data_IF_664005267429
#
_entry.id   IF_664005267429
#
_cell.length_a   1.000
_cell.length_b   1.000
_cell.length_c   1.000
_cell.angle_alpha   90.00
_cell.angle_beta   90.00
_cell.angle_gamma   90.00
#
_symmetry.space_group_name_H-M   'P 1'
#
loop_
_entity.id
_entity.type
_entity.pdbx_description
1 polymer ?
#
# COMPACT_ATOMS: atom_id res chain seq x y z
N UNK A 1 41.18 1.88 25.96
CA UNK A 1 40.02 1.10 26.16
C UNK A 1 38.81 1.53 26.49
N UNK A 2 38.26 2.38 25.04
CA UNK A 2 37.21 3.11 25.21
C UNK A 2 35.74 1.74 25.17
N UNK A 3 35.00 1.56 26.25
CA UNK A 3 33.57 0.75 26.36
C UNK A 3 32.69 1.54 25.26
N UNK A 4 32.88 0.70 24.60
CA UNK A 4 31.07 1.00 23.83
C UNK A 4 30.07 0.22 24.59
N UNK A 5 29.19 1.63 25.15
CA UNK A 5 27.95 1.27 25.75
C UNK A 5 27.04 0.63 24.62
N UNK A 6 27.51 -0.95 24.67
CA UNK A 6 25.65 -1.17 24.19
C UNK A 6 24.37 -0.57 24.38
N UNK A 7 24.23 -0.04 23.46
CA UNK A 7 22.76 0.61 24.04
C UNK A 7 21.85 -0.68 23.82
N UNK A 8 21.17 -1.07 25.02
CA UNK A 8 20.20 -1.67 25.53
C UNK A 8 19.09 -2.05 24.46
N UNK A 9 19.03 -3.08 23.83
CA UNK A 9 18.20 -3.23 22.82
C UNK A 9 16.60 -2.54 23.14
N UNK A 10 15.94 -1.84 22.18
CA UNK A 10 15.07 -1.15 23.02
C UNK A 10 14.07 -2.03 22.61
N UNK A 11 13.08 -2.63 23.68
CA UNK A 11 11.89 -3.31 23.89
C UNK A 11 10.89 -3.81 22.14
N UNK A 12 10.89 -4.59 21.61
CA UNK A 12 10.05 -5.28 20.55
C UNK A 12 9.04 -4.11 20.36
N UNK A 13 8.29 -3.94 21.55
CA UNK A 13 7.62 -3.02 21.08
C UNK A 13 7.63 -1.58 20.29
N UNK A 14 8.38 -1.21 21.11
CA UNK A 14 9.02 0.29 20.60
C UNK A 14 9.41 0.30 19.00
N UNK A 15 9.72 -0.39 18.29
CA UNK A 15 10.58 -0.61 17.15
C UNK A 15 8.87 -1.20 16.24
N UNK A 16 8.13 -1.81 16.94
CA UNK A 16 6.64 -2.04 16.44
C UNK A 16 6.45 -0.73 16.35
N UNK A 17 5.81 -0.21 17.16
CA UNK A 17 5.33 1.60 17.14
C UNK A 17 5.80 2.34 16.18
N UNK A 18 6.98 2.73 16.28
CA UNK A 18 8.17 3.26 15.46
C UNK A 18 7.28 2.75 13.88
N UNK A 19 7.93 1.40 13.52
CA UNK A 19 7.41 1.37 12.04
C UNK A 19 6.04 1.22 11.83
N UNK A 20 5.05 1.27 12.37
CA UNK A 20 3.67 1.65 12.20
C UNK A 20 3.29 2.79 12.20
N UNK A 21 3.88 3.97 13.22
CA UNK A 21 3.92 5.46 12.68
C UNK A 21 4.43 5.73 11.62
N UNK A 22 5.89 5.01 11.07
CA UNK A 22 6.11 5.64 10.16
C UNK A 22 5.46 5.14 8.71
N UNK A 23 4.61 4.17 8.21
CA UNK A 23 3.61 3.63 7.09
C UNK A 23 2.14 4.78 7.67
N UNK A 24 1.75 4.33 8.75
CA UNK A 24 0.48 6.04 8.71
C UNK A 24 1.09 6.89 8.51
N UNK A 25 2.38 7.51 8.56
CA UNK A 25 2.76 9.07 8.01
C UNK A 25 2.54 9.22 6.10
N UNK A 26 3.65 7.86 5.83
CA UNK A 26 4.18 8.29 4.43
C UNK A 26 2.68 7.07 3.70
N UNK A 27 2.40 6.32 4.01
CA UNK A 27 1.23 5.35 2.87
C UNK A 27 0.43 5.85 3.76
N UNK A 28 -0.05 5.65 4.73
CA UNK A 28 -2.08 6.15 5.16
C UNK A 28 -2.50 7.31 4.74
N UNK A 29 -1.60 8.67 5.56
CA UNK A 29 -1.90 9.82 5.37
C UNK A 29 -1.12 10.60 4.11
N UNK A 30 -0.03 10.06 4.16
CA UNK A 30 0.75 10.67 2.96
C UNK A 30 0.23 10.58 1.24
N UNK A 31 -0.33 9.08 1.21
CA UNK A 31 -1.01 8.24 -0.24
C UNK A 31 -2.33 8.39 0.18
N UNK A 32 -2.49 7.79 1.01
CA UNK A 32 -4.31 7.13 0.55
C UNK A 32 -5.15 8.26 1.39
N UNK A 33 -4.50 8.82 1.71
CA UNK A 33 -5.42 10.24 2.22
C UNK A 33 -6.02 11.03 1.27
N UNK A 34 -5.84 10.81 0.12
CA UNK A 34 -6.30 11.09 -1.58
C UNK A 34 -7.39 10.51 -1.60
N UNK A 35 -8.08 9.71 -1.12
CA UNK A 35 -9.08 8.66 -1.73
C UNK A 35 -10.09 9.68 -0.68
N UNK A 36 -10.89 9.42 0.15
CA UNK A 36 -11.53 10.26 0.59
C UNK A 36 -11.66 11.30 0.26
N UNK A 37 -10.55 12.33 0.07
CA UNK A 37 -10.44 13.94 -0.68
C UNK A 37 -10.52 13.74 -1.67
N UNK A 38 -10.68 12.92 -2.81
CA UNK A 38 -11.20 12.70 -4.02
C UNK A 38 -12.66 13.13 -4.41
N UNK A 39 -13.57 12.67 -3.31
CA UNK A 39 -14.78 13.12 -3.46
C UNK A 39 -15.07 14.49 -3.41
N UNK A 40 -14.78 15.03 -2.53
CA UNK A 40 -14.61 16.40 -1.81
C UNK A 40 -14.25 17.11 -2.86
N UNK A 41 -12.71 17.16 -3.64
CA UNK A 41 -12.64 17.92 -4.18
C UNK A 41 -13.25 18.37 -5.76
N UNK A 42 -13.80 16.73 -5.95
CA UNK A 42 -15.11 16.56 -7.23
C UNK A 42 -16.18 17.17 -6.83
N UNK A 43 -16.13 16.88 -5.55
CA UNK A 43 -18.08 17.75 -5.24
C UNK A 43 -17.79 20.14 -5.37
N UNK A 44 -16.45 20.35 -5.15
CA UNK A 44 -16.52 21.66 -5.02
C UNK A 44 -16.30 22.08 -6.14
N UNK A 45 -15.88 21.00 -7.36
CA UNK A 45 -15.29 21.48 -8.55
C UNK A 45 -14.31 22.18 -9.44
N UNK A 46 -13.59 21.64 -8.32
CA UNK A 46 -11.72 22.70 -8.13
C UNK A 46 -11.10 21.23 -9.39
N UNK A 47 -11.43 20.24 -9.37
CA UNK A 47 -10.83 19.67 -10.86
C UNK A 47 -12.08 18.69 -11.26
N UNK A 48 -11.76 18.12 -12.21
CA UNK A 48 -12.79 17.02 -13.28
C UNK A 48 -12.22 15.96 -12.87
N UNK A 49 -13.08 14.50 -12.85
CA UNK A 49 -12.61 13.47 -12.71
C UNK A 49 -11.92 13.00 -13.05
N UNK A 50 -11.39 13.03 -14.62
CA UNK A 50 -10.40 12.49 -15.43
C UNK A 50 -8.85 13.28 -14.93
N UNK A 51 -8.91 14.64 -14.45
CA UNK A 51 -7.87 15.26 -13.78
C UNK A 51 -7.41 14.49 -12.44
N UNK A 52 -8.52 14.53 -11.76
CA UNK A 52 -8.30 13.46 -10.47
C UNK A 52 -7.99 12.21 -10.49
N UNK A 53 -8.35 11.33 -11.24
CA UNK A 53 -7.46 9.84 -12.08
C UNK A 53 -6.14 10.40 -12.43
N UNK A 54 -5.62 11.15 -13.21
CA UNK A 54 -4.36 11.21 -13.45
C UNK A 54 -3.52 12.12 -12.42
N UNK A 55 -4.09 12.92 -11.67
CA UNK A 55 -3.20 12.87 -10.31
C UNK A 55 -3.04 11.78 -9.43
N UNK A 56 -4.02 11.14 -9.39
CA UNK A 56 -3.68 9.49 -8.91
C UNK A 56 -2.67 8.83 -9.26
N UNK A 57 -2.73 8.65 -10.32
CA UNK A 57 -1.97 7.76 -11.16
C UNK A 57 -0.38 8.71 -11.44
N UNK A 58 -0.42 9.82 -11.40
CA UNK A 58 1.11 10.71 -11.42
C UNK A 58 1.73 10.12 -10.22
N UNK A 59 1.00 9.93 -8.67
CA UNK A 59 1.33 9.70 -7.24
C UNK A 59 1.67 8.16 -7.15
N UNK A 60 1.35 7.74 -7.77
CA UNK A 60 1.76 6.12 -8.30
C UNK A 60 2.87 6.07 -8.75
N UNK A 61 3.10 6.74 -10.21
CA UNK A 61 4.05 6.65 -10.88
C UNK A 61 5.46 7.48 -9.93
N UNK A 62 4.99 8.48 -9.26
CA UNK A 62 6.53 8.73 -8.32
C UNK A 62 6.69 7.93 -7.58
N UNK A 63 5.96 6.92 -6.83
CA UNK A 63 5.84 6.17 -5.87
C UNK A 63 6.93 4.66 -6.84
N UNK A 64 6.56 4.71 -7.73
CA UNK A 64 7.58 3.43 -8.54
C UNK A 64 8.91 4.21 -9.08
N UNK A 65 8.95 5.53 -9.46
CA UNK A 65 10.29 6.21 -9.25
C UNK A 65 10.95 6.40 -8.10
N UNK A 66 10.24 6.72 -6.81
CA UNK A 66 11.15 6.67 -6.19
C UNK A 66 11.28 5.45 -5.56
N UNK A 67 11.03 4.24 -6.09
CA UNK A 67 11.17 2.89 -4.68
C UNK A 67 12.55 2.30 -5.99
N UNK A 68 12.44 2.99 -7.20
CA UNK A 68 13.22 2.35 -8.03
C UNK A 68 14.76 3.41 -7.72
N UNK A 69 14.64 4.46 -8.09
CA UNK A 69 15.51 5.22 -7.46
C UNK A 69 16.16 4.53 -6.33
N UNK A 70 15.57 5.04 -4.97
CA UNK A 70 15.97 4.21 -3.17
C UNK A 70 16.00 3.09 -3.57
N UNK A 71 16.34 2.18 -4.57
CA UNK A 71 16.58 0.66 -4.54
C UNK A 71 18.44 0.45 -4.79
N UNK A 72 18.97 1.59 -5.11
CA UNK A 72 20.11 1.84 -5.69
C UNK A 72 21.34 1.68 -3.97
N UNK A 73 22.09 0.85 -3.62
CA UNK A 73 22.87 0.72 -2.84
C UNK A 73 23.71 1.62 -1.82
N UNK A 74 23.75 2.81 -2.64
CA UNK A 74 24.04 4.07 -2.31
C UNK A 74 23.53 4.93 -1.03
N UNK A 75 21.98 4.26 -1.44
CA UNK A 75 20.88 5.18 -0.48
C UNK A 75 21.07 4.05 0.95
N UNK A 76 21.50 2.54 0.66
CA UNK A 76 21.31 1.71 2.21
C UNK A 76 22.13 1.86 3.12
N UNK A 77 23.19 2.88 3.08
CA UNK A 77 24.71 2.56 3.76
C UNK A 77 23.60 3.20 5.09
N UNK A 78 24.04 2.48 6.39
CA UNK A 78 23.36 2.86 7.92
C UNK A 78 23.14 4.42 8.63
N UNK A 79 24.28 5.08 7.75
CA UNK A 79 24.40 6.59 8.31
C UNK A 79 23.57 7.06 7.62
N UNK A 80 22.74 6.71 6.02
CA UNK A 80 22.19 7.38 5.65
C UNK A 80 20.45 7.11 5.73
N UNK A 81 20.43 5.73 6.31
CA UNK A 81 18.92 5.66 6.44
C UNK A 81 17.78 6.76 7.14
N UNK A 82 18.71 7.04 8.21
CA UNK A 82 17.47 7.90 9.28
C UNK A 82 17.50 9.35 8.46
N UNK A 83 18.45 10.18 7.84
CA UNK A 83 18.24 11.25 7.04
C UNK A 83 17.31 10.80 5.88
N UNK A 84 17.28 9.90 5.59
CA UNK A 84 16.33 9.47 4.55
C UNK A 84 15.01 9.23 4.71
N UNK A 85 14.86 8.70 5.57
CA UNK A 85 13.77 8.65 6.38
C UNK A 85 13.24 9.99 6.77
N UNK A 86 13.83 11.01 7.48
CA UNK A 86 13.25 11.97 8.20
C UNK A 86 12.90 12.93 6.65
N UNK A 87 13.92 12.90 5.61
CA UNK A 87 13.80 14.11 4.67
C UNK A 87 12.45 13.82 4.06
N UNK A 88 12.09 12.27 3.59
CA UNK A 88 10.92 11.91 3.41
C UNK A 88 9.72 12.14 3.80
N UNK A 89 9.99 12.00 5.92
CA UNK A 89 8.54 12.40 6.28
C UNK A 89 8.25 13.87 6.23
N UNK A 90 9.38 15.07 6.13
CA UNK A 90 9.64 16.02 5.83
C UNK A 90 8.66 16.06 4.68
N UNK A 91 9.14 15.83 3.48
CA UNK A 91 8.57 16.54 2.58
C UNK A 91 7.32 15.69 2.29
N UNK A 92 6.81 14.73 3.05
CA UNK A 92 5.44 14.45 2.89
C UNK A 92 4.64 15.16 3.38
N UNK A 93 4.74 15.84 4.90
CA UNK A 93 4.34 16.94 5.69
C UNK A 93 4.38 18.09 4.68
N UNK A 94 5.27 18.73 3.46
CA UNK A 94 5.32 19.54 2.97
C UNK A 94 4.49 19.54 1.84
N UNK A 95 4.39 18.27 1.08
CA UNK A 95 3.76 18.51 -0.42
C UNK A 95 2.05 17.75 0.36
N UNK A 96 2.01 17.71 1.59
CA UNK A 96 0.50 17.50 1.66
C UNK A 96 -0.18 19.41 1.87
N UNK A 97 0.85 19.68 2.56
CA UNK A 97 0.39 21.83 2.46
C UNK A 97 0.18 22.04 0.95
N UNK A 98 1.05 21.37 0.30
CA UNK A 98 1.05 22.01 -0.85
C UNK A 98 -0.20 21.73 -2.10
N UNK A 99 -0.97 20.67 -0.98
CA UNK A 99 -2.27 20.09 -1.97
C UNK A 99 -3.49 21.62 -1.79
N UNK A 100 -3.06 21.89 -0.26
CA UNK A 100 -3.95 22.80 0.06
C UNK A 100 -3.85 24.54 -0.91
N UNK A 101 -2.92 24.44 -1.19
CA UNK A 101 -1.70 25.92 -2.14
C UNK A 101 -2.43 25.39 -3.56
N UNK A 102 -2.75 24.69 -4.02
CA UNK A 102 -2.49 24.82 -5.44
C UNK A 102 -3.49 23.82 -5.96
N UNK A 103 -4.10 24.98 -6.51
CA UNK A 103 -5.19 24.04 -7.84
C UNK A 103 -4.74 24.09 -8.97
N UNK A 104 -4.05 24.49 -9.67
CA UNK A 104 -3.39 24.08 -11.22
C UNK A 104 -3.10 22.16 -11.21
N UNK A 105 -4.15 21.98 -12.20
CA UNK A 105 -4.26 20.42 -12.50
C UNK A 105 -2.55 19.82 -12.42
N UNK A 106 -1.48 20.53 -13.51
CA UNK A 106 -0.80 20.45 -14.22
C UNK A 106 0.97 20.43 -12.33
N UNK A 107 0.11 21.66 -11.88
CA UNK A 107 1.30 21.40 -10.74
C UNK A 107 0.89 20.58 -9.02
N UNK A 108 -0.70 20.24 -9.02
CA UNK A 108 -1.16 19.64 -8.16
C UNK A 108 -0.65 17.71 -8.52
N UNK A 109 -0.85 17.71 -9.78
CA UNK A 109 0.03 16.26 -10.47
C UNK A 109 1.20 16.30 -9.82
N UNK A 110 2.28 17.08 -9.97
CA UNK A 110 3.75 17.35 -9.88
C UNK A 110 3.91 17.25 -8.24
N UNK A 111 2.94 17.59 -7.40
CA UNK A 111 2.73 17.44 -6.07
C UNK A 111 2.53 16.15 -5.79
N UNK A 112 2.01 15.15 -6.25
CA UNK A 112 1.26 14.60 -5.91
C UNK A 112 2.41 13.31 -6.28
N UNK A 113 3.24 13.69 -7.47
CA UNK A 113 3.95 12.81 -8.04
C UNK A 113 5.48 12.55 -7.01
N UNK A 114 5.58 14.15 -6.86
CA UNK A 114 6.76 14.04 -5.51
C UNK A 114 6.00 13.21 -4.29
N UNK A 115 4.97 13.54 -4.27
CA UNK A 115 4.46 12.84 -2.59
C UNK A 115 4.87 11.06 -2.85
N UNK A 116 4.43 10.52 -3.70
CA UNK A 116 4.42 9.19 -4.14
C UNK A 116 6.30 8.45 -4.15
N UNK A 117 6.84 10.07 -5.05
CA UNK A 117 8.18 9.63 -4.26
C UNK A 117 8.63 9.01 -2.71
N UNK A 118 8.17 10.51 -1.83
CA UNK A 118 8.18 10.68 -0.54
C UNK A 118 7.65 9.08 0.18
N UNK A 119 6.83 8.48 -0.69
CA UNK A 119 6.31 7.37 -0.03
C UNK A 119 6.88 6.39 0.24
N UNK A 120 7.18 6.30 -0.85
CA UNK A 120 8.45 5.37 -1.41
C UNK A 120 9.76 5.56 -0.62
N UNK A 121 10.29 6.52 0.12
CA UNK A 121 11.12 6.32 1.01
C UNK A 121 10.62 6.37 1.95
N UNK A 122 9.69 6.70 2.55
CA UNK A 122 8.98 6.17 4.07
C UNK A 122 9.16 4.32 4.17
N UNK A 123 8.04 3.83 2.77
CA UNK A 123 8.32 2.35 2.97
C UNK A 123 9.99 2.03 3.26
N UNK A 124 10.63 1.90 1.96
CA UNK A 124 11.88 1.35 2.13
C UNK A 124 12.56 1.88 3.34
N UNK A 125 12.56 3.02 3.41
CA UNK A 125 13.75 3.71 4.74
C UNK A 125 13.12 2.82 5.82
N UNK A 126 11.94 2.98 6.52
CA UNK A 126 10.95 2.59 7.39
C UNK A 126 11.34 1.37 7.64
N UNK A 127 11.68 0.43 6.61
CA UNK A 127 11.11 -1.04 6.70
C UNK A 127 12.81 -1.58 7.09
N UNK A 128 13.38 -1.03 6.31
CA UNK A 128 14.72 -1.14 6.55
C UNK A 128 15.73 -0.77 7.75
N UNK A 129 14.79 0.37 8.51
CA UNK A 129 15.53 0.52 10.04
C UNK A 129 14.65 -0.45 10.82
N UNK A 130 13.57 -0.90 10.69
CA UNK A 130 13.08 -2.04 11.70
C UNK A 130 13.50 -3.53 11.30
N UNK A 131 14.09 -3.66 9.86
CA UNK A 131 14.29 -5.01 9.48
C UNK A 131 16.21 -5.01 10.05
N UNK A 132 16.94 -3.86 10.46
CA UNK A 132 17.67 -4.23 11.08
C UNK A 132 17.86 -4.38 12.48
N UNK A 133 16.50 -4.01 13.10
CA UNK A 133 16.64 -4.81 14.60
C UNK A 133 16.01 -5.68 15.07
N UNK A 134 14.85 -6.08 14.21
CA UNK A 134 14.52 -6.98 14.11
C UNK A 134 13.95 -8.04 13.39
N UNK A 135 13.66 -9.39 13.50
CA UNK A 135 13.11 -10.09 11.99
C UNK A 135 11.56 -10.57 12.57
N UNK A 136 11.08 -10.32 13.83
CA UNK A 136 9.95 -11.28 14.75
C UNK A 136 9.03 -10.44 13.88
N UNK A 137 8.12 -11.70 13.42
CA UNK A 137 6.92 -11.38 12.65
C UNK A 137 5.75 -10.34 13.29
N UNK A 138 6.05 -10.50 14.27
CA UNK A 138 4.85 -9.62 14.77
C UNK A 138 5.28 -8.06 14.59
N UNK A 139 6.26 -7.44 14.38
CA UNK A 139 6.89 -6.36 14.64
C UNK A 139 7.09 -6.04 13.07
N UNK A 140 7.45 -7.06 12.27
CA UNK A 140 6.73 -7.07 10.94
C UNK A 140 5.38 -6.39 10.13
N UNK A 141 4.61 -7.47 11.22
CA UNK A 141 2.99 -7.21 10.77
C UNK A 141 2.53 -6.04 11.21
N UNK A 142 3.00 -5.27 12.41
CA UNK A 142 2.90 -4.14 12.98
C UNK A 142 3.25 -2.88 11.90
N UNK A 143 4.76 -3.03 11.27
CA UNK A 143 4.78 -1.88 10.62
C UNK A 143 3.96 -2.24 9.37
N UNK A 144 3.54 -3.07 8.48
CA UNK A 144 2.30 -2.69 7.82
C UNK A 144 0.99 -2.97 7.85
N UNK A 145 0.86 -2.81 9.00
CA UNK A 145 -0.74 -2.76 9.65
C UNK A 145 -0.37 -1.12 9.83
N UNK A 146 0.75 -0.07 9.73
CA UNK A 146 0.57 1.30 10.01
C UNK A 146 -0.20 1.85 8.72
N UNK A 147 -0.12 1.16 7.26
CA UNK A 147 -1.27 1.00 6.38
C UNK A 147 -2.89 1.54 6.49
N UNK A 148 -2.91 -0.08 7.13
CA UNK A 148 -4.25 0.37 7.60
C UNK A 148 -4.72 1.29 8.69
N UNK A 149 -4.22 1.99 9.75
CA UNK A 149 -4.34 2.49 10.81
C UNK A 149 -4.15 4.09 9.99
N UNK A 150 -3.50 4.36 9.37
CA UNK A 150 -3.37 5.81 8.34
C UNK A 150 -4.49 6.17 7.82
N UNK A 151 -4.69 4.88 6.74
CA UNK A 151 -6.15 4.82 6.28
C UNK A 151 -7.47 5.07 6.91
N UNK A 152 -7.80 4.30 8.28
CA UNK A 152 -8.54 4.69 9.09
C UNK A 152 -8.63 6.22 9.68
N UNK A 153 -7.31 6.57 10.16
CA UNK A 153 -7.19 8.04 11.09
C UNK A 153 -7.21 9.14 9.81
N UNK A 154 -7.13 8.93 8.51
CA UNK A 154 -6.90 9.86 7.35
C UNK A 154 -8.27 9.96 7.07
N UNK A 155 -9.06 8.74 6.77
CA UNK A 155 -11.14 9.13 6.38
C UNK A 155 -11.54 9.64 7.58
N UNK A 156 -11.24 9.40 8.73
CA UNK A 156 -11.93 9.97 10.19
C UNK A 156 -12.03 11.10 10.36
N UNK A 157 -10.13 11.62 10.11
CA UNK A 157 -10.41 13.10 9.94
C UNK A 157 -11.06 13.71 8.69
N UNK A 158 -11.06 13.17 7.48
CA UNK A 158 -12.24 13.81 6.23
C UNK A 158 -13.48 14.19 6.49
N UNK A 159 -14.03 12.69 7.44
CA UNK A 159 -15.46 12.56 7.95
C UNK A 159 -15.72 13.84 9.11
N UNK A 160 -15.08 13.97 9.83
CA UNK A 160 -15.05 14.87 11.11
C UNK A 160 -14.78 16.53 10.39
N UNK A 161 -13.87 16.77 9.54
CA UNK A 161 -13.89 17.72 9.04
C UNK A 161 -14.86 18.25 7.73
N UNK A 162 -16.02 17.54 7.20
CA UNK A 162 -17.20 17.65 6.50
C UNK A 162 -17.84 17.69 6.86
N UNK A 163 -18.58 17.14 8.68
CA UNK A 163 -19.08 17.25 9.60
C UNK A 163 -19.25 18.65 9.96
N UNK A 164 -17.73 19.61 10.30
CA UNK A 164 -18.08 20.94 10.39
C UNK A 164 -18.08 21.85 9.10
N UNK A 165 -18.40 20.81 7.93
CA UNK A 165 -18.71 22.07 6.35
C UNK A 165 -17.10 22.35 6.37
N UNK A 166 -15.73 21.56 6.28
CA UNK A 166 -14.61 22.26 6.03
C UNK A 166 -14.62 22.30 4.70
N UNK A 167 -13.90 22.99 4.17
CA UNK A 167 -13.32 22.93 2.40
C UNK A 167 -12.37 22.02 2.18
N UNK A 168 -12.28 21.82 0.71
CA UNK A 168 -10.93 20.72 0.55
C UNK A 168 -9.72 21.40 0.85
N UNK A 169 -9.82 23.03 0.67
CA UNK A 169 -8.96 23.50 0.96
C UNK A 169 -8.03 23.61 2.34
N UNK A 170 -9.18 23.87 3.48
CA UNK A 170 -9.11 23.76 5.21
C UNK A 170 -8.53 22.46 5.54
N UNK A 171 -9.31 21.09 4.28
CA UNK A 171 -9.11 19.79 5.11
C UNK A 171 -7.47 19.91 4.70
N UNK A 172 -6.95 19.45 3.66
CA UNK A 172 -5.36 19.75 3.17
C UNK A 172 -4.63 20.05 4.29
N UNK A 173 -4.83 21.59 4.62
CA UNK A 173 -4.67 22.17 5.43
C UNK A 173 -3.80 21.44 6.96
N UNK A 174 -5.18 21.11 7.54
CA UNK A 174 -5.19 20.47 8.52
C UNK A 174 -4.76 18.72 8.65
N UNK A 175 -4.67 18.05 7.54
CA UNK A 175 -3.83 17.08 7.05
C UNK A 175 -2.31 17.19 7.01
N UNK A 176 -1.80 18.39 6.65
CA UNK A 176 -0.46 18.58 7.10
C UNK A 176 -0.39 19.28 8.60
N UNK A 177 -0.53 19.33 9.52
CA UNK A 177 -0.90 19.67 10.67
C UNK A 177 -1.05 17.66 10.98
N UNK A 178 -1.82 16.91 10.80
CA UNK A 178 -2.05 16.02 11.26
C UNK A 178 -0.32 15.10 10.96
N UNK A 179 -0.25 15.37 9.52
CA UNK A 179 1.48 15.30 8.96
C UNK A 179 2.47 15.37 9.92
N UNK A 180 2.80 16.62 10.43
CA UNK A 180 3.44 17.68 11.08
C UNK A 180 3.49 16.62 12.58
N UNK A 181 2.60 16.80 13.35
CA UNK A 181 2.69 15.48 14.90
C UNK A 181 3.14 14.14 14.15
N UNK A 182 2.64 13.61 13.14
CA UNK A 182 3.08 12.44 13.05
C UNK A 182 4.57 12.23 13.01
N UNK A 183 5.02 12.70 11.87
CA UNK A 183 6.44 13.22 11.46
C UNK A 183 6.99 13.25 13.39
N UNK A 184 6.63 14.39 14.07
CA UNK A 184 7.05 14.39 15.60
C UNK A 184 7.58 13.03 16.21
N UNK A 185 6.23 12.66 16.11
CA UNK A 185 6.21 11.13 16.77
C UNK A 185 7.57 10.08 16.36
N UNK A 186 7.45 10.03 14.51
CA UNK A 186 8.16 9.20 14.11
C UNK A 186 9.75 9.63 14.52
N UNK A 187 9.85 11.23 14.88
CA UNK A 187 11.78 11.58 15.11
C UNK A 187 11.73 11.17 16.53
N UNK A 188 10.69 11.03 17.44
CA UNK A 188 10.71 10.57 18.37
C UNK A 188 10.85 9.27 18.95
N UNK A 189 10.35 8.57 18.24
CA UNK A 189 10.45 6.72 18.12
C UNK A 189 11.42 6.41 17.74
N UNK A 190 12.37 6.72 16.21
CA UNK A 190 13.33 6.70 15.68
C UNK A 190 14.55 5.83 16.72
N UNK A 191 14.67 4.08 16.23
CA UNK A 191 15.54 3.65 17.08
C UNK A 191 16.67 4.00 16.81
N UNK A 192 17.75 4.06 18.24
CA UNK A 192 19.05 4.43 17.32
C UNK A 192 19.76 3.57 16.89
N UNK A 193 21.26 3.63 16.23
CA UNK A 193 21.95 3.38 15.01
C UNK A 193 21.88 1.66 15.60
N UNK A 194 21.56 0.50 14.67
CA UNK A 194 22.00 -1.24 15.08
C UNK A 194 23.24 -1.04 14.02
N UNK A 195 23.79 -2.20 14.58
CA UNK A 195 24.59 -2.88 13.39
C UNK A 195 23.50 -3.37 12.75
N UNK A 196 23.42 -3.89 11.67
CA UNK A 196 22.81 -4.48 10.55
C UNK A 196 22.59 -6.31 10.72
N UNK A 197 21.53 -6.87 11.32
CA UNK A 197 21.36 -8.08 11.55
C UNK A 197 21.86 -8.82 9.97
N UNK A 198 23.23 -9.79 10.88
CA UNK A 198 23.69 -10.56 9.57
C UNK A 198 22.33 -11.04 8.26
N UNK A 199 22.67 -11.07 6.92
CA UNK A 199 21.44 -11.25 5.98
C UNK A 199 20.94 -13.07 6.52
N UNK A 200 19.50 -13.23 6.43
CA UNK A 200 18.85 -14.21 6.55
C UNK A 200 19.45 -15.24 5.61
N UNK A 201 19.80 -16.46 6.14
CA UNK A 201 20.44 -17.26 4.86
C UNK A 201 19.12 -17.43 4.07
N UNK A 202 19.42 -17.31 2.91
CA UNK A 202 17.86 -17.68 1.28
C UNK A 202 18.17 -18.73 1.56
N UNK A 203 17.45 -20.16 2.21
CA UNK A 203 17.32 -21.16 1.81
C UNK A 203 16.53 -20.95 0.35
N UNK A 204 17.37 -21.38 -0.85
CA UNK A 204 17.07 -21.70 -2.03
C UNK A 204 15.87 -23.03 -2.51
N UNK A 205 15.22 -22.95 -2.13
CA UNK A 205 14.00 -23.50 -2.62
C UNK A 205 14.56 -24.44 -3.77
N UNK A 206 14.89 -25.84 -4.12
CA UNK A 206 15.49 -26.41 -4.72
C UNK A 206 14.72 -26.70 -5.68
N UNK A 207 13.15 -27.21 -5.32
CA UNK A 207 12.47 -26.82 -6.30
C UNK A 207 11.11 -25.55 -6.49
N UNK A 208 11.58 -24.67 -7.17
CA UNK A 208 10.89 -23.44 -7.02
C UNK A 208 8.94 -23.43 -7.56
N UNK A 209 8.46 -22.83 -6.68
CA UNK A 209 7.38 -23.21 -6.70
C UNK A 209 6.36 -22.28 -7.71
N UNK A 210 7.03 -21.67 -8.60
CA UNK A 210 6.91 -21.28 -10.06
C UNK A 210 7.60 -20.05 -10.64
N UNK A 211 7.50 -20.37 -11.93
CA UNK A 211 8.35 -19.59 -12.79
C UNK A 211 8.40 -18.01 -12.54
N UNK A 212 9.41 -17.39 -12.38
CA UNK A 212 9.93 -15.68 -11.92
C UNK A 212 8.48 -14.76 -12.35
N UNK A 213 8.63 -15.09 -13.71
CA UNK A 213 8.11 -14.20 -14.91
C UNK A 213 6.64 -14.40 -14.33
N UNK A 214 5.90 -15.68 -13.96
CA UNK A 214 4.90 -15.86 -13.74
C UNK A 214 4.14 -14.86 -12.47
N UNK A 215 5.19 -14.97 -11.41
CA UNK A 215 4.95 -14.22 -10.21
C UNK A 215 5.21 -12.49 -10.39
N UNK A 216 6.01 -11.85 -11.73
CA UNK A 216 6.20 -10.48 -11.86
C UNK A 216 4.83 -10.55 -12.61
N UNK A 217 4.47 -11.32 -13.17
CA UNK A 217 3.19 -10.94 -14.06
C UNK A 217 1.58 -11.12 -13.11
N UNK A 218 1.66 -12.10 -12.27
CA UNK A 218 0.64 -12.13 -11.12
C UNK A 218 0.36 -10.89 -10.23
N UNK A 219 1.45 -10.20 -9.94
CA UNK A 219 1.59 -9.19 -9.11
C UNK A 219 1.55 -7.85 -9.54
N UNK A 220 2.13 -7.63 -11.11
CA UNK A 220 1.32 -6.57 -12.27
C UNK A 220 -0.23 -6.52 -11.64
N UNK A 221 -0.40 -7.43 -12.29
CA UNK A 221 -2.81 -8.11 -12.27
C UNK A 221 -2.61 -7.57 -10.95
N UNK A 222 -2.35 -7.97 -9.94
CA UNK A 222 -2.67 -7.62 -8.58
C UNK A 222 -2.78 -6.15 -8.41
N UNK A 223 -1.32 -5.47 -8.72
CA UNK A 223 -1.05 -3.88 -8.41
C UNK A 223 -2.38 -3.14 -9.22
N UNK A 224 -2.68 -3.62 -10.73
CA UNK A 224 -3.95 -3.65 -11.64
C UNK A 224 -4.99 -3.29 -10.38
N UNK A 225 -5.33 -4.21 -10.46
CA UNK A 225 -6.79 -4.87 -9.95
C UNK A 225 -6.86 -4.45 -8.38
N UNK A 226 -6.26 -3.95 -7.88
CA UNK A 226 -6.67 -3.47 -6.07
C UNK A 226 -6.74 -1.71 -6.54
N UNK A 227 -5.80 -1.13 -7.40
CA UNK A 227 -5.65 0.29 -7.01
C UNK A 227 -6.97 0.72 -7.48
N UNK A 228 -7.82 0.45 -8.27
CA UNK A 228 -9.49 0.91 -8.79
C UNK A 228 -10.08 0.89 -7.25
N UNK A 229 -10.56 0.22 -6.40
CA UNK A 229 -10.81 0.20 -5.26
C UNK A 229 -10.28 1.57 -4.08
N UNK A 230 -8.96 1.54 -3.97
CA UNK A 230 -7.97 2.14 -3.32
C UNK A 230 -8.14 3.24 -4.10
N UNK A 231 -8.42 3.71 -5.19
CA UNK A 231 -8.82 4.96 -5.36
C UNK A 231 -10.38 5.52 -5.24
N UNK A 232 -11.43 4.56 -5.72
CA UNK A 232 -12.56 5.60 -6.26
C UNK A 232 -13.64 4.29 -4.92
N UNK A 233 -13.50 4.10 -3.67
CA UNK A 233 -14.39 3.42 -3.03
C UNK A 233 -15.52 3.85 -2.44
N UNK A 234 -14.18 5.49 -2.10
CA UNK A 234 -15.60 6.71 -1.37
C UNK A 234 -16.48 7.05 -2.55
N UNK A 235 -16.32 7.25 -3.36
CA UNK A 235 -17.08 7.67 -4.90
C UNK A 235 -18.09 6.66 -5.71
N UNK A 236 -17.31 5.49 -4.75
CA UNK A 236 -18.54 4.57 -5.63
C UNK A 236 -19.62 4.03 -4.56
N UNK A 237 -19.08 4.53 -3.52
CA UNK A 237 -20.48 4.35 -2.20
C UNK A 237 -21.76 5.29 -1.84
N UNK A 238 -21.54 6.14 -2.97
CA UNK A 238 -22.33 7.82 -2.83
C UNK A 238 -23.77 7.20 -2.98
N UNK A 239 -24.02 6.09 -3.78
CA UNK A 239 -25.14 5.91 -3.87
C UNK A 239 -25.94 4.98 -2.90
N UNK A 240 -25.27 4.51 -2.04
CA UNK A 240 -25.81 3.79 -0.77
C UNK A 240 -26.69 4.19 -0.03
N UNK A 241 -28.17 3.62 0.65
CA UNK A 241 -29.01 4.25 1.03
C UNK A 241 -28.72 5.00 2.70
N UNK A 242 -27.39 5.03 3.05
CA UNK A 242 -26.87 5.39 3.86
C UNK A 242 -25.67 6.32 4.12
N UNK A 243 -25.94 7.35 4.03
CA UNK A 243 -24.43 8.12 4.00
C UNK A 243 -23.80 8.30 5.15
N UNK A 244 -24.27 8.20 5.97
CA UNK A 244 -23.62 8.14 7.08
C UNK A 244 -22.26 6.64 7.64
N UNK A 245 -22.75 5.47 7.17
CA UNK A 245 -22.47 4.60 7.00
C UNK A 245 -21.68 4.40 5.69
N UNK A 246 -21.71 4.68 4.80
CA UNK A 246 -20.89 4.30 3.83
C UNK A 246 -19.95 5.81 3.99
N UNK A 247 -19.71 6.79 4.19
CA UNK A 247 -18.49 7.60 4.70
C UNK A 247 -17.62 6.88 5.46
N UNK A 248 -17.82 6.17 6.00
CA UNK A 248 -16.72 5.29 6.88
C UNK A 248 -15.93 3.73 6.51
N UNK A 249 -17.13 3.28 4.90
CA UNK A 249 -16.21 1.90 4.46
C UNK A 249 -14.90 1.93 4.23
N UNK A 250 -13.94 3.22 4.35
CA UNK A 250 -12.45 3.31 3.42
C UNK A 250 -11.82 3.20 4.77
N UNK A 251 -12.54 3.49 6.47
CA UNK A 251 -11.96 3.24 7.87
C UNK A 251 -11.82 1.51 7.46
N UNK A 252 -13.32 1.14 7.91
CA UNK A 252 -13.68 -0.26 7.57
C UNK A 252 -12.36 -1.19 6.80
N UNK A 253 -12.14 -0.65 5.41
CA UNK A 253 -10.56 -1.16 4.43
C UNK A 253 -9.73 -1.35 5.48
N UNK A 254 -9.15 0.17 6.13
CA UNK A 254 -7.42 0.38 6.97
C UNK A 254 -7.79 -0.46 8.01
N UNK A 255 -8.84 -0.70 8.82
CA UNK A 255 -8.90 -1.24 10.09
C UNK A 255 -8.88 -2.82 9.64
N UNK A 256 -9.35 -2.88 8.50
CA UNK A 256 -8.80 -4.82 8.36
C UNK A 256 -7.95 -5.27 7.94
N UNK A 257 -6.82 -4.26 7.19
CA UNK A 257 -5.72 -4.24 6.70
C UNK A 257 -4.87 -5.11 8.22
N UNK A 258 -5.10 -4.36 9.30
CA UNK A 258 -4.69 -4.86 10.36
C UNK A 258 -4.50 -6.53 10.57
N UNK A 259 -5.64 -6.88 10.83
CA UNK A 259 -6.23 -8.32 11.07
C UNK A 259 -5.54 -8.75 9.81
N UNK A 260 -5.41 -8.71 8.66
CA UNK A 260 -5.73 -9.17 7.68
C UNK A 260 -3.70 -9.07 7.31
N UNK A 261 -2.43 -8.34 7.76
CA UNK A 261 -1.18 -8.82 8.05
C UNK A 261 -0.51 -9.86 8.56
N UNK A 262 -1.43 -9.80 9.93
CA UNK A 262 -1.30 -11.20 10.72
C UNK A 262 -1.23 -12.18 9.60
N UNK A 263 -2.93 -12.08 9.57
CA UNK A 263 -3.81 -13.41 9.40
C UNK A 263 -3.01 -14.35 8.20
N UNK A 264 -2.55 -13.50 7.19
CA UNK A 264 -1.65 -14.01 5.83
C UNK A 264 -0.64 -14.78 6.13
N UNK A 265 0.05 -13.74 6.98
CA UNK A 265 1.57 -14.69 7.28
C UNK A 265 0.83 -15.59 8.45
N UNK A 266 0.65 -15.44 9.45
CA UNK A 266 0.11 -16.47 10.09
C UNK A 266 -0.34 -17.61 9.20
N UNK A 267 -1.26 -17.83 7.87
CA UNK A 267 -1.59 -18.87 7.08
C UNK A 267 -1.00 -19.43 6.14
N UNK A 268 0.44 -18.50 5.54
CA UNK A 268 1.11 -18.71 4.96
C UNK A 268 2.25 -19.81 5.57
N UNK A 269 2.24 -19.82 6.37
CA UNK A 269 3.46 -20.83 8.01
C UNK A 269 2.42 -21.97 7.96
N UNK A 270 1.00 -22.17 8.11
CA UNK A 270 1.01 -23.68 7.85
C UNK A 270 0.07 -24.05 6.90
N UNK A 271 -0.61 -23.42 5.85
CA UNK A 271 -0.83 -24.09 4.72
C UNK A 271 -0.14 -23.99 3.08
N UNK A 272 1.40 -22.98 3.53
CA UNK A 272 2.14 -22.75 2.47
C UNK A 272 1.72 -21.25 1.91
N UNK A 273 2.79 -20.73 1.11
CA UNK A 273 2.66 -19.30 -0.09
C UNK A 273 2.10 -19.49 -0.68
N UNK A 274 1.34 -20.65 -1.59
CA UNK A 274 1.18 -20.59 -2.90
C UNK A 274 -0.68 -20.62 -2.53
N UNK A 275 -0.96 -21.31 -1.94
CA UNK A 275 -3.04 -21.87 -1.34
C UNK A 275 -2.99 -20.42 -1.04
N UNK A 276 -2.11 -19.88 -0.28
CA UNK A 276 -2.79 -18.85 0.66
C UNK A 276 -2.67 -17.52 -0.65
N UNK A 277 -1.67 -17.43 -1.50
CA UNK A 277 -1.82 -16.29 -2.39
C UNK A 277 -3.50 -16.41 -3.04
N UNK A 278 -3.30 -17.30 -3.22
CA UNK A 278 -4.43 -18.30 -4.51
C UNK A 278 -5.77 -17.99 -3.65
N UNK A 279 -5.60 -18.10 -2.33
CA UNK A 279 -7.00 -17.60 -1.66
C UNK A 279 -7.17 -16.31 -1.38
N UNK A 280 -6.28 -15.69 -1.09
CA UNK A 280 -6.01 -13.94 -1.12
C UNK A 280 -6.52 -13.21 -2.75
N UNK A 281 -5.87 -13.62 -3.36
CA UNK A 281 -6.32 -13.07 -4.87
C UNK A 281 -7.76 -12.98 -5.10
N UNK A 282 -8.24 -14.35 -4.84
CA UNK A 282 -9.94 -15.00 -5.14
C UNK A 282 -10.71 -13.94 -4.69
N UNK A 283 -10.68 -13.99 -3.20
CA UNK A 283 -11.24 -12.80 -2.02
C UNK A 283 -10.73 -11.96 -2.27
N UNK A 284 -9.93 -11.24 -2.72
CA UNK A 284 -9.63 -10.09 -3.30
C UNK A 284 -10.49 -9.04 -4.58
N UNK A 285 -10.60 -10.43 -5.41
CA UNK A 285 -11.12 -10.05 -6.97
C UNK A 285 -12.82 -10.06 -6.66
N UNK A 286 -13.03 -11.29 -5.46
CA UNK A 286 -14.71 -10.91 -5.18
C UNK A 286 -14.99 -10.07 -4.26
N UNK A 287 -14.23 -9.50 -3.42
CA UNK A 287 -14.41 -8.56 -2.83
C UNK A 287 -14.71 -6.75 -4.17
N UNK A 288 -13.30 -6.33 -4.73
CA UNK A 288 -13.46 -5.32 -5.61
C UNK A 288 -14.88 -5.55 -6.58
N UNK A 289 -15.09 -7.03 -6.63
CA UNK A 289 -16.50 -7.06 -7.82
C UNK A 289 -17.52 -6.88 -6.87
N UNK A 290 -18.46 -7.36 -5.56
CA UNK A 290 -19.22 -6.60 -4.67
C UNK A 290 -18.76 -5.17 -4.14
N UNK A 291 -17.95 -4.46 -4.50
CA UNK A 291 -17.59 -3.22 -4.73
C UNK A 291 -18.73 -2.62 -6.09
N UNK A 292 -19.36 -3.00 -6.60
CA UNK A 292 -20.09 -2.47 -7.60
C UNK A 292 -21.71 -2.40 -7.08
N UNK A 293 -21.77 -3.24 -5.79
CA UNK A 293 -23.09 -3.90 -5.40
C UNK A 293 -23.62 -2.14 -4.36
N UNK A 294 -23.68 -1.13 -4.75
CA UNK A 294 -23.80 0.07 -5.17
C UNK A 294 -25.27 0.52 -4.18
N UNK A 295 -25.99 -0.35 -3.95
CA UNK A 295 -27.61 -0.51 -3.39
C UNK A 295 -27.60 -1.13 -2.21
N UNK A 296 -26.66 -2.23 -1.90
CA UNK A 296 -26.36 -2.92 -0.80
C UNK A 296 -25.20 -2.49 0.26
N UNK A 297 -25.42 -1.52 1.06
CA UNK A 297 -24.73 -1.49 2.60
C UNK A 297 -24.21 -2.78 2.99
N UNK A 298 -24.71 -3.51 3.00
CA UNK A 298 -23.96 -5.31 3.64
C UNK A 298 -22.94 -5.55 2.50
N UNK A 299 -23.57 -5.57 1.23
CA UNK A 299 -22.30 -6.30 0.29
C UNK A 299 -21.23 -5.02 0.01
N UNK A 300 -21.28 -3.73 0.55
CA UNK A 300 -20.61 -2.67 0.42
C UNK A 300 -19.47 -3.12 1.63
N UNK A 301 -20.24 -3.15 3.05
CA UNK A 301 -19.23 -3.15 4.30
C UNK A 301 -18.32 -4.96 4.19
N UNK A 302 -19.13 -5.87 3.64
CA UNK A 302 -18.08 -7.41 3.60
C UNK A 302 -17.06 -7.16 2.16
N UNK A 303 -17.46 -6.29 0.83
CA UNK A 303 -16.47 -5.52 0.25
C UNK A 303 -15.18 -4.91 0.69
N UNK A 304 -15.48 -3.93 1.79
CA UNK A 304 -14.32 -3.21 2.09
C UNK A 304 -13.25 -4.33 3.66
N UNK A 305 -14.30 -4.82 4.16
CA UNK A 305 -13.96 -5.72 4.88
C UNK A 305 -12.94 -6.89 4.49
N UNK A 306 -13.18 -7.30 3.58
CA UNK A 306 -12.53 -8.35 2.70
C UNK A 306 -11.76 -8.11 1.60
N UNK A 307 -11.67 -6.65 1.06
CA UNK A 307 -10.60 -6.02 0.24
C UNK A 307 -9.49 -5.46 1.35
N UNK A 308 -9.86 -4.85 2.43
CA UNK A 308 -9.22 -4.00 3.99
C UNK A 308 -8.02 -5.82 4.27
N UNK A 309 -8.58 -6.46 4.41
CA UNK A 309 -7.73 -7.68 4.84
C UNK A 309 -6.82 -8.94 4.27
N UNK A 310 -7.19 -8.24 2.46
CA UNK A 310 -7.03 -8.89 1.41
C UNK A 310 -5.43 -8.13 0.86
N UNK A 311 -5.57 -6.88 0.94
CA UNK A 311 -5.35 -5.44 0.96
C UNK A 311 -3.12 -5.68 0.89
N UNK A 312 -2.71 -5.75 2.28
CA UNK A 312 -1.47 -6.26 2.26
C UNK A 312 -1.24 -7.61 2.31
N UNK A 313 -1.71 -8.22 2.36
CA UNK A 313 -1.85 -9.21 2.11
C UNK A 313 -1.34 -10.16 1.23
N UNK A 314 -1.70 -9.68 -0.07
CA UNK A 314 -0.41 -10.38 -1.47
C UNK A 314 0.79 -9.79 -1.22
N UNK A 315 0.73 -8.53 -1.26
CA UNK A 315 2.59 -7.85 -0.59
C UNK A 315 2.92 -9.16 0.21
N UNK A 316 2.45 -9.12 1.51
CA UNK A 316 3.40 -10.36 2.44
C UNK A 316 3.79 -11.44 1.87
N UNK A 317 2.85 -12.01 1.24
CA UNK A 317 2.98 -13.34 0.20
C UNK A 317 4.18 -13.43 -0.70
N UNK A 318 3.84 -12.07 -1.64
CA UNK A 318 4.81 -12.05 -2.82
C UNK A 318 6.43 -11.47 -2.55
N UNK A 319 6.22 -10.74 -1.47
CA UNK A 319 7.74 -10.22 -1.83
C UNK A 319 8.74 -11.44 -0.93
N UNK A 320 8.27 -12.10 -0.28
CA UNK A 320 9.15 -13.22 0.15
C UNK A 320 9.64 -14.33 -0.70
N UNK A 321 8.39 -14.73 -1.36
CA UNK A 321 8.34 -15.64 -2.34
C UNK A 321 9.45 -15.47 -3.56
N UNK A 322 9.30 -13.86 -3.75
CA UNK A 322 10.01 -13.11 -4.63
C UNK A 322 11.49 -13.39 -4.56
N UNK A 323 12.17 -13.21 -2.97
CA UNK A 323 13.33 -13.45 -2.83
C UNK A 323 14.25 -14.81 -2.89
N UNK A 324 12.93 -15.85 -2.72
CA UNK A 324 12.91 -17.40 -2.67
C UNK A 324 13.16 -17.97 -4.46
N UNK A 325 12.67 -17.30 -5.16
CA UNK A 325 12.68 -17.65 -6.58
C UNK A 325 13.97 -17.19 -7.32
N UNK A 326 14.64 -17.96 -8.06
CA UNK A 326 15.64 -17.28 -8.83
C UNK A 326 15.61 -17.28 -10.25
N UNK A 327 16.00 -16.10 -10.58
CA UNK A 327 15.66 -15.34 -11.69
C UNK A 327 16.80 -15.57 -13.07
N UNK A 328 17.23 -15.47 -14.26
CA UNK A 328 18.50 -16.12 -15.07
C UNK A 328 18.85 -14.82 -14.79
N UNK A 329 20.37 -15.02 -14.83
CA UNK A 329 21.10 -14.07 -15.18
C UNK A 329 21.35 -12.75 -13.70
N UNK A 330 21.44 -11.29 -14.28
CA UNK A 330 21.39 -10.56 -12.92
C UNK A 330 20.20 -9.87 -12.76
N UNK A 331 19.20 -10.55 -12.66
CA UNK A 331 17.91 -9.52 -13.10
C UNK A 331 17.81 -9.92 -11.30
N UNK A 332 16.82 -8.60 -10.77
CA UNK A 332 16.76 -8.58 -9.47
C UNK A 332 14.79 -9.00 -9.55
N UNK A 333 14.68 -9.88 -8.89
CA UNK A 333 13.28 -10.41 -8.58
C UNK A 333 12.49 -9.39 -8.10
N UNK A 334 12.97 -9.28 -7.16
CA UNK A 334 12.52 -7.88 -6.06
C UNK A 334 11.86 -6.95 -6.86
N UNK A 335 13.10 -6.36 -7.66
CA UNK A 335 12.62 -4.99 -8.53
C UNK A 335 12.14 -5.38 -9.53
N UNK A 336 11.53 -6.34 -10.44
CA UNK A 336 10.97 -6.81 -11.37
C UNK A 336 9.31 -6.57 -10.83
N UNK A 337 9.61 -7.29 -9.84
CA UNK A 337 8.06 -7.65 -9.34
C UNK A 337 7.62 -6.33 -8.66
N UNK A 338 7.91 -5.92 -8.45
CA UNK A 338 7.93 -4.44 -7.52
C UNK A 338 7.62 -3.07 -9.11
N UNK A 339 8.46 -3.24 -10.02
CA UNK A 339 8.27 -2.53 -11.77
C UNK A 339 6.57 -2.63 -11.97
N UNK A 340 6.63 -4.25 -12.12
CA UNK A 340 5.04 -4.63 -12.72
C UNK A 340 3.85 -4.19 -11.96
N UNK A 341 4.25 -4.38 -10.92
CA UNK A 341 2.54 -4.12 -9.45
C UNK A 341 2.94 -2.71 -9.69
N UNK A 342 3.79 -1.60 -9.51
CA UNK A 342 4.03 -0.28 -9.86
C UNK A 342 2.92 0.65 -11.14
N UNK A 343 3.64 -0.94 -11.94
CA UNK A 343 2.70 -0.17 -13.45
C UNK A 343 1.39 -0.76 -13.05
N UNK A 344 0.86 -1.76 -12.74
CA UNK A 344 -0.41 -2.20 -12.80
C UNK A 344 -1.17 -0.80 -11.76
N UNK A 345 -0.47 -0.35 -10.87
CA UNK A 345 -0.92 0.95 -9.97
C UNK A 345 -1.45 1.50 -11.06
N UNK A 346 -0.82 2.33 -11.74
CA UNK A 346 -0.70 3.67 -12.68
C UNK A 346 -1.93 3.32 -13.73
N UNK A 347 -1.80 2.35 -14.02
CA UNK A 347 -2.59 1.80 -15.13
C UNK A 347 -4.07 2.28 -15.02
N UNK A 348 -4.47 1.86 -12.88
CA UNK A 348 -5.91 1.25 -12.55
C UNK A 348 -6.85 2.77 -12.94
N UNK A 349 -6.21 3.83 -12.30
CA UNK A 349 -6.79 4.74 -12.86
C UNK A 349 -6.93 5.76 -13.92
N UNK A 350 -6.15 5.57 -14.71
CA UNK A 350 -5.75 5.64 -16.28
C UNK A 350 -7.12 5.09 -17.53
N UNK A 351 -7.30 3.96 -16.64
CA UNK A 351 -8.40 2.87 -17.53
C UNK A 351 -9.45 3.47 -17.13
N UNK A 352 -9.72 3.63 -15.78
CA UNK A 352 -10.80 4.45 -15.54
C UNK A 352 -11.26 5.96 -16.33
N UNK A 353 -10.04 6.63 -16.20
CA UNK A 353 -10.20 7.93 -17.13
C UNK A 353 -10.80 7.69 -18.70
N UNK A 354 -9.91 6.74 -19.19
CA UNK A 354 -9.87 6.61 -20.89
C UNK A 354 -11.63 5.64 -21.11
N UNK A 355 -11.98 4.85 -19.49
CA UNK A 355 -13.07 4.20 -19.92
C UNK A 355 -14.56 5.09 -19.97
N UNK A 356 -14.22 6.59 -20.03
CA UNK A 356 -15.39 7.27 -20.19
C UNK A 356 -15.52 8.49 -18.94
N UNK A 357 -16.37 8.90 -18.25
CA UNK A 357 -17.09 9.69 -17.28
C UNK A 357 -17.95 9.39 -16.30
N UNK A 358 -17.43 9.59 -15.04
CA UNK A 358 -18.61 9.18 -13.65
C UNK A 358 -18.51 7.65 -13.61
N UNK A 359 -19.96 7.90 -13.40
CA UNK A 359 -20.36 6.00 -12.88
C UNK A 359 -19.66 4.97 -13.67
N UNK A 360 -20.14 5.09 -14.49
CA UNK A 360 -20.07 3.93 -15.62
C UNK A 360 -18.39 3.76 -16.16
N UNK A 361 -17.57 4.78 -15.85
CA UNK A 361 -15.92 4.63 -15.91
C UNK A 361 -15.44 3.68 -14.93
N UNK A 362 -15.54 4.39 -13.76
CA UNK A 362 -15.48 3.63 -12.67
C UNK A 362 -16.49 2.17 -12.69
N UNK A 363 -17.25 1.42 -13.34
CA UNK A 363 -17.98 0.13 -12.98
C UNK A 363 -17.17 -0.44 -14.41
N UNK A 364 -16.65 -0.27 -15.57
CA UNK A 364 -15.73 -0.75 -16.57
C UNK A 364 -14.43 -0.75 -15.61
N UNK A 365 -13.63 0.19 -15.49
CA UNK A 365 -12.00 -0.12 -14.76
C UNK A 365 -11.95 -1.17 -13.51
N UNK A 366 -13.52 -1.02 -12.72
CA UNK A 366 -13.35 -1.75 -11.57
C UNK A 366 -13.99 -3.65 -12.29
N UNK A 367 -14.56 -3.67 -13.17
CA UNK A 367 -14.39 -4.91 -13.84
C UNK A 367 -13.31 -5.98 -14.24
N UNK A 368 -12.60 -4.82 -15.16
CA UNK A 368 -11.51 -4.95 -15.15
C UNK A 368 -10.23 -5.19 -14.09
N UNK A 369 -10.34 -4.54 -13.15
CA UNK A 369 -9.63 -5.02 -12.21
C UNK A 369 -10.04 -6.01 -11.41
N UNK A 370 -11.33 -6.72 -11.22
CA UNK A 370 -11.55 -7.75 -10.89
C UNK A 370 -11.34 -9.19 -11.70
N UNK A 371 -11.45 -8.93 -12.75
CA UNK A 371 -10.84 -10.09 -14.20
C UNK A 371 -9.49 -10.40 -13.81
N UNK A 372 -8.55 -8.88 -13.91
CA UNK A 372 -6.93 -8.56 -13.20
C UNK A 372 -6.77 -9.88 -11.89
N UNK A 373 -7.12 -9.22 -11.22
CA UNK A 373 -7.30 -10.59 -9.87
C UNK A 373 -7.49 -12.00 -10.17
N UNK A 374 -8.93 -12.39 -10.96
CA UNK A 374 -8.81 -13.64 -10.87
C UNK A 374 -8.18 -14.05 -11.67
N UNK A 375 -7.27 -13.41 -12.79
CA UNK A 375 -6.18 -14.14 -13.25
C UNK A 375 -5.07 -14.35 -12.96
N UNK A 376 -4.68 -13.41 -12.07
CA UNK A 376 -3.58 -13.20 -11.28
C UNK A 376 -4.14 -14.98 -10.26
N UNK A 377 -5.03 -15.17 -9.69
CA UNK A 377 -5.11 -16.13 -8.99
C UNK A 377 -5.41 -17.53 -9.61
N UNK A 378 -5.87 -17.49 -10.98
CA UNK A 378 -5.38 -18.65 -11.90
C UNK A 378 -3.72 -18.86 -11.80
N UNK A 379 -3.04 -17.92 -12.00
CA UNK A 379 -2.04 -18.04 -12.22
C UNK A 379 -1.11 -18.84 -11.16
N UNK A 380 -1.44 -18.17 -9.86
CA UNK A 380 -0.91 -19.03 -8.40
C UNK A 380 -1.74 -20.46 -8.82
N UNK A 381 -3.16 -20.59 -8.38
CA UNK A 381 -3.94 -22.32 -8.49
C UNK A 381 -2.85 -23.14 -9.62
N UNK A 382 -3.30 -23.02 -10.57
CA UNK A 382 -2.22 -23.66 -11.51
C UNK A 382 -0.93 -24.39 -11.29
N UNK A 383 0.10 -22.93 -10.64
CA UNK A 383 1.24 -23.81 -9.90
C UNK A 383 1.47 -24.69 -8.97
N UNK A 384 -0.03 -24.24 -7.92
CA UNK A 384 0.26 -25.09 -7.06
C UNK A 384 -0.58 -26.72 -7.27
N UNK A 385 -1.50 -26.72 -7.97
CA UNK A 385 -1.69 -27.86 -8.74
C UNK A 385 -0.22 -28.70 -9.47
N UNK A 386 0.19 -28.24 -10.31
CA UNK A 386 1.47 -28.37 -10.91
C UNK A 386 2.40 -29.01 -9.42
N UNK A 387 2.53 -28.10 -8.38
CA UNK A 387 3.13 -28.82 -7.46
C UNK A 387 2.90 -29.75 -6.82
N UNK A 388 1.18 -30.33 -6.51
CA UNK A 388 1.02 -31.25 -6.02
C UNK A 388 1.33 -32.60 -6.55
N UNK A 389 1.05 -31.86 -7.76
CA UNK A 389 1.23 -33.65 -8.75
C UNK A 389 2.80 -33.95 -9.20
N UNK A 390 3.67 -33.08 -9.02
CA UNK A 390 5.38 -33.33 -8.76
C UNK A 390 5.34 -34.49 -7.28
N UNK A 391 4.72 -33.88 -6.34
CA UNK A 391 5.10 -34.43 -4.56
C UNK A 391 4.19 -35.77 -4.70
N UNK A 392 3.73 -36.26 -5.46
CA UNK A 392 2.76 -37.37 -6.05
C UNK A 392 3.43 -38.82 -6.53
N UNK A 393 4.62 -38.18 -7.38
CA UNK A 393 4.80 -38.70 -8.71
C UNK A 393 6.28 -39.10 -8.24
N UNK A 394 6.83 -38.79 -7.09
CA UNK A 394 7.92 -39.05 -5.82
C UNK A 394 7.88 -40.35 -4.79
#
# INVERSE_FOLDING_TARGET
MVHAQSASPRHPIFTALFGMMVLTLGMGVGRFLYTPMLPVMLAEKQLTFNQLSWIASANYAGYLAGSLLFSFGLFHLPSRLRPMLLASAVATGILILAMAIFTQPAVVMLVRFLAGVASAGMMIFGSMIVLHHTRHPFVIAALFSGVGAGIALGNEYVIGGLHYALSAHSLWLGAGALAGILLLIVAILIPPRAHALPPAPLARIENQPMPWWQLALLYGFAGFGYIIVATYLPLMAKSAGSPLLTAHLWSLVGLAIIPGCFGWLWAAKHWGVLPCLTANLLIQSACVLLSLASDSLLLLILSSIGFGATFMGTTSLVMPLARQLSAPGNINLLGLVTLTYGIGQILGPLAASLSGNGASAIINATLCGSAALFFAALISAVQQIKQKRFVIRE
#
